data_IF_519852541558
#
_entry.id   IF_519852541558
#
_cell.length_a   1.000
_cell.length_b   1.000
_cell.length_c   1.000
_cell.angle_alpha   90.00
_cell.angle_beta   90.00
_cell.angle_gamma   90.00
#
_symmetry.space_group_name_H-M   'P 1'
#
loop_
_entity.id
_entity.type
_entity.pdbx_description
1 polymer ?
#
# COMPACT_ATOMS: atom_id res chain seq x y z
N UNK A 1 72.99 -32.87 41.66
CA UNK A 1 71.63 -32.48 42.41
C UNK A 1 70.67 -33.63 42.65
N UNK A 2 69.78 -33.50 44.00
CA UNK A 2 69.33 -34.38 44.30
C UNK A 2 68.47 -35.04 43.98
N UNK A 3 67.86 -36.02 43.35
CA UNK A 3 66.74 -36.63 42.72
C UNK A 3 65.18 -36.06 43.64
N UNK A 4 65.53 -36.27 44.70
CA UNK A 4 64.17 -36.10 45.47
C UNK A 4 63.62 -34.61 45.86
N UNK A 5 64.82 -33.54 45.56
CA UNK A 5 64.02 -32.40 45.06
C UNK A 5 63.59 -31.92 44.06
N UNK A 6 64.03 -32.46 42.85
CA UNK A 6 63.36 -32.06 41.13
C UNK A 6 62.04 -32.78 41.25
N UNK A 7 61.60 -34.18 42.12
CA UNK A 7 60.43 -34.87 42.49
C UNK A 7 59.22 -34.32 43.15
N UNK A 8 59.90 -33.45 44.07
CA UNK A 8 58.90 -32.53 44.84
C UNK A 8 58.33 -31.03 44.17
N UNK A 9 59.39 -31.07 43.21
CA UNK A 9 59.21 -29.46 42.23
C UNK A 9 58.11 -29.00 41.43
N UNK A 10 58.18 -30.88 40.92
CA UNK A 10 57.09 -31.15 39.64
C UNK A 10 56.11 -31.36 40.72
N UNK A 11 55.66 -32.61 41.54
CA UNK A 11 54.27 -32.41 42.17
C UNK A 11 54.00 -31.06 42.82
N UNK A 12 54.70 -30.06 43.01
CA UNK A 12 54.26 -28.61 43.51
C UNK A 12 54.01 -27.85 42.28
N UNK A 13 54.34 -27.87 41.36
CA UNK A 13 54.06 -27.32 40.00
C UNK A 13 52.68 -27.59 39.36
N UNK A 14 52.56 -29.13 39.76
CA UNK A 14 51.75 -29.93 38.99
C UNK A 14 50.12 -29.44 39.83
N UNK A 15 50.52 -29.49 41.34
CA UNK A 15 49.37 -29.13 42.57
C UNK A 15 49.21 -27.61 41.73
N UNK A 16 49.63 -26.82 41.51
CA UNK A 16 49.63 -25.53 41.47
C UNK A 16 49.05 -25.34 40.25
N UNK A 17 49.03 -25.90 38.84
CA UNK A 17 48.76 -26.52 37.73
C UNK A 17 47.11 -26.87 37.77
N UNK A 18 47.11 -27.85 38.51
CA UNK A 18 45.60 -28.35 38.81
C UNK A 18 44.78 -27.45 39.48
N UNK A 19 44.87 -26.34 40.49
CA UNK A 19 44.38 -25.64 41.20
C UNK A 19 43.76 -24.30 40.44
N UNK A 20 44.93 -24.16 39.71
CA UNK A 20 44.41 -22.57 38.41
C UNK A 20 43.34 -23.55 37.60
N UNK A 21 43.27 -24.75 37.11
CA UNK A 21 42.70 -25.05 36.18
C UNK A 21 40.89 -25.54 36.81
N UNK A 22 41.38 -25.90 38.02
CA UNK A 22 39.65 -25.77 38.87
C UNK A 22 39.26 -24.45 39.68
N UNK A 23 39.95 -22.74 40.07
CA UNK A 23 39.88 -21.81 39.76
C UNK A 23 39.22 -21.69 38.65
N UNK A 24 39.59 -21.82 37.15
CA UNK A 24 39.49 -21.39 36.01
C UNK A 24 38.07 -21.94 35.59
N UNK A 25 37.66 -23.31 36.00
CA UNK A 25 36.19 -23.97 35.83
C UNK A 25 35.66 -23.11 36.95
N UNK A 26 35.78 -22.72 38.11
CA UNK A 26 34.58 -22.67 39.19
C UNK A 26 34.36 -21.20 38.25
N UNK A 27 35.34 -20.00 37.78
CA UNK A 27 34.89 -18.81 37.07
C UNK A 27 33.55 -19.31 36.02
N UNK A 28 33.78 -19.71 34.76
CA UNK A 28 33.35 -21.00 33.95
C UNK A 28 31.90 -21.57 34.07
N UNK A 29 31.72 -22.07 35.59
CA UNK A 29 30.78 -22.05 36.09
C UNK A 29 29.63 -21.39 36.58
N UNK A 30 30.27 -19.91 37.23
CA UNK A 30 29.83 -18.93 37.74
C UNK A 30 28.67 -18.63 36.53
N UNK A 31 29.99 -17.77 35.29
CA UNK A 31 29.26 -17.75 34.18
C UNK A 31 28.37 -18.07 33.72
N UNK A 32 28.46 -19.58 33.33
CA UNK A 32 27.11 -20.05 33.13
C UNK A 32 25.89 -20.06 34.14
N UNK A 33 26.13 -20.25 35.44
CA UNK A 33 24.92 -19.75 35.81
C UNK A 33 23.90 -18.49 35.66
N UNK A 34 25.19 -17.79 35.44
CA UNK A 34 24.65 -15.88 35.02
C UNK A 34 23.92 -16.07 34.06
N UNK A 35 24.76 -16.72 32.44
CA UNK A 35 23.88 -16.75 31.39
C UNK A 35 22.63 -17.58 31.25
N UNK A 36 22.25 -18.51 32.17
CA UNK A 36 21.21 -19.49 32.18
C UNK A 36 19.96 -18.93 33.19
N UNK A 37 20.33 -17.95 34.18
CA UNK A 37 19.37 -17.33 34.34
C UNK A 37 18.95 -16.39 33.75
N UNK A 38 19.72 -15.44 32.87
CA UNK A 38 19.30 -14.42 31.68
C UNK A 38 18.63 -15.07 30.76
N UNK A 39 18.78 -15.81 30.64
CA UNK A 39 17.89 -17.02 29.19
C UNK A 39 16.52 -17.24 30.11
N UNK A 40 16.65 -18.07 31.30
CA UNK A 40 15.50 -18.12 31.96
C UNK A 40 14.64 -16.68 32.17
N UNK A 41 14.84 -15.59 32.35
CA UNK A 41 14.14 -14.38 32.34
C UNK A 41 13.81 -14.19 30.43
N UNK A 42 14.50 -13.93 29.64
CA UNK A 42 14.25 -14.04 28.67
C UNK A 42 13.52 -14.60 28.33
N UNK A 43 13.07 -15.93 28.43
CA UNK A 43 12.37 -16.90 28.19
C UNK A 43 10.81 -16.24 28.85
N UNK A 44 10.69 -16.50 29.97
CA UNK A 44 9.56 -16.36 30.49
C UNK A 44 8.86 -14.59 30.16
N UNK A 45 9.99 -13.87 29.55
CA UNK A 45 9.19 -12.45 29.57
C UNK A 45 8.56 -13.16 27.67
N UNK A 46 9.36 -13.52 26.88
CA UNK A 46 9.17 -13.87 25.93
C UNK A 46 7.77 -14.73 25.82
N UNK A 47 7.71 -15.65 26.88
CA UNK A 47 5.85 -16.66 26.48
C UNK A 47 5.13 -15.57 27.36
N UNK A 48 5.44 -14.20 28.03
CA UNK A 48 4.46 -14.07 28.37
C UNK A 48 4.12 -12.55 27.35
N UNK A 49 4.70 -12.09 26.39
CA UNK A 49 4.60 -11.32 25.26
C UNK A 49 3.63 -12.38 24.33
N UNK A 50 3.97 -13.58 23.83
CA UNK A 50 3.57 -14.55 23.16
C UNK A 50 1.86 -14.39 23.79
N UNK A 51 1.48 -14.83 25.14
CA UNK A 51 0.54 -15.12 25.65
C UNK A 51 -0.46 -13.34 25.46
N UNK A 52 -0.20 -12.64 25.85
CA UNK A 52 -0.67 -11.56 25.49
C UNK A 52 -0.62 -11.35 23.69
N UNK A 53 -0.19 -11.21 23.15
CA UNK A 53 -0.42 -11.07 20.96
C UNK A 53 -1.61 -12.58 20.98
N UNK A 54 -1.50 -13.86 21.82
CA UNK A 54 -2.70 -14.41 21.75
C UNK A 54 -4.06 -14.02 21.99
N UNK A 55 -3.78 -13.04 22.96
CA UNK A 55 -5.39 -12.36 23.32
C UNK A 55 -5.69 -11.76 22.63
N UNK A 56 -4.46 -10.76 22.44
CA UNK A 56 -5.24 -10.03 21.12
C UNK A 56 -5.49 -10.05 19.81
N UNK A 57 -4.61 -11.16 19.39
CA UNK A 57 -5.09 -12.00 18.31
C UNK A 57 -7.12 -12.91 18.67
N UNK A 58 -6.87 -13.23 19.08
CA UNK A 58 -8.55 -14.01 19.67
C UNK A 58 -9.68 -12.56 20.02
N UNK A 59 -9.27 -11.66 19.83
CA UNK A 59 -10.10 -10.47 20.38
C UNK A 59 -9.74 -9.88 18.88
N UNK A 60 -8.98 -9.44 18.27
CA UNK A 60 -9.27 -9.13 16.57
C UNK A 60 -10.09 -9.97 15.48
N UNK A 61 -9.79 -11.50 16.04
CA UNK A 61 -10.81 -12.46 15.55
C UNK A 61 -12.21 -12.47 15.92
N UNK A 62 -12.57 -12.32 17.42
CA UNK A 62 -14.02 -11.75 17.16
C UNK A 62 -14.38 -10.71 16.52
N UNK A 63 -13.74 -9.24 16.94
CA UNK A 63 -14.35 -8.22 15.78
C UNK A 63 -14.85 -8.61 14.39
N UNK A 64 -13.73 -9.06 13.90
CA UNK A 64 -13.92 -9.87 12.44
C UNK A 64 -14.97 -10.50 12.05
N UNK A 65 -15.20 -11.81 13.64
CA UNK A 65 -16.55 -12.21 13.45
C UNK A 65 -17.73 -11.88 13.22
N UNK A 66 -17.66 -10.79 13.66
CA UNK A 66 -19.26 -9.64 14.16
C UNK A 66 -18.88 -8.74 12.78
N UNK A 67 -18.25 -8.12 12.63
CA UNK A 67 -18.34 -7.50 11.34
C UNK A 67 -18.65 -8.31 10.01
N UNK A 68 -18.27 -9.76 10.12
CA UNK A 68 -19.14 -10.96 8.76
C UNK A 68 -19.66 -10.55 9.17
N UNK A 69 -20.62 -10.97 10.14
CA UNK A 69 -22.26 -11.22 10.45
C UNK A 69 -23.02 -10.02 10.12
N UNK A 70 -22.23 -8.44 10.12
CA UNK A 70 -23.31 -7.66 10.13
C UNK A 70 -22.75 -7.18 8.58
N UNK A 71 -21.78 -7.60 7.69
CA UNK A 71 -22.02 -7.95 6.48
C UNK A 71 -22.70 -8.15 5.45
N UNK A 72 -23.12 -9.66 6.46
CA UNK A 72 -24.30 -10.65 5.77
C UNK A 72 -25.47 -9.58 6.10
N UNK A 73 -25.73 -9.24 7.13
CA UNK A 73 -26.89 -8.31 7.20
C UNK A 73 -27.32 -7.40 6.54
N UNK A 74 -26.55 -5.97 6.23
CA UNK A 74 -26.19 -5.37 5.08
C UNK A 74 -26.52 -6.11 3.66
N UNK A 75 -25.88 -7.31 3.43
CA UNK A 75 -26.19 -7.99 2.06
C UNK A 75 -27.81 -8.41 1.74
N UNK A 76 -28.16 -9.08 3.03
CA UNK A 76 -29.68 -9.00 3.16
C UNK A 76 -30.60 -7.95 2.58
N UNK A 77 -30.42 -6.83 3.86
CA UNK A 77 -30.85 -5.57 3.69
C UNK A 77 -30.85 -4.61 1.79
N UNK A 78 -29.76 -5.04 1.39
CA UNK A 78 -29.57 -4.84 -0.34
C UNK A 78 -30.19 -5.23 -1.06
N UNK A 79 -30.47 -6.81 -0.78
CA UNK A 79 -31.85 -7.17 -1.72
C UNK A 79 -32.78 -7.10 -1.50
N UNK A 80 -33.21 -7.28 -0.41
CA UNK A 80 -34.73 -6.41 -0.33
C UNK A 80 -35.12 -4.97 -0.65
N UNK A 81 -33.85 -3.89 -0.75
CA UNK A 81 -33.93 -2.87 -1.29
C UNK A 81 -33.96 -2.73 -3.11
N UNK A 82 -33.14 -3.58 -3.33
CA UNK A 82 -33.39 -3.98 -4.99
C UNK A 82 -35.04 -4.65 -5.16
N UNK A 83 -35.61 -5.25 -4.45
CA UNK A 83 -36.81 -6.16 -4.43
C UNK A 83 -37.70 -4.83 -4.72
N UNK A 84 -37.29 -4.07 -3.31
CA UNK A 84 -38.45 -2.74 -3.29
C UNK A 84 -38.41 -1.94 -4.79
N UNK A 85 -37.47 -1.64 -5.28
CA UNK A 85 -37.01 -0.35 -6.50
C UNK A 85 -37.69 -1.69 -7.28
N UNK A 86 -37.69 -3.02 -7.49
CA UNK A 86 -38.42 -3.22 -8.97
C UNK A 86 -39.93 -3.32 -8.80
N UNK A 87 -40.26 -3.19 -7.72
CA UNK A 87 -42.05 -3.42 -7.19
C UNK A 87 -42.48 -1.70 -7.69
N UNK A 88 -41.52 -0.72 -7.38
CA UNK A 88 -41.93 0.17 -7.13
C UNK A 88 -41.87 1.04 -9.22
N UNK A 89 -40.63 0.42 -9.97
CA UNK A 89 -41.33 0.24 -11.41
C UNK A 89 -42.14 -0.72 -12.21
N UNK A 90 -42.93 -1.30 -11.37
CA UNK A 90 -43.66 -2.12 -12.12
C UNK A 90 -45.04 -1.08 -11.80
N UNK A 91 -44.79 -0.61 -10.27
CA UNK A 91 -45.90 0.17 -9.71
C UNK A 91 -45.98 1.78 -10.90
N UNK A 92 -45.08 1.96 -11.15
CA UNK A 92 -44.82 3.07 -11.97
C UNK A 92 -45.71 3.35 -13.13
N UNK A 93 -45.00 1.98 -13.93
CA UNK A 93 -45.41 1.44 -15.72
C UNK A 93 -46.65 0.82 -15.26
N UNK A 94 -47.17 0.02 -14.05
CA UNK A 94 -48.88 0.45 -14.05
C UNK A 94 -49.65 1.46 -13.80
N UNK A 95 -49.61 2.38 -12.96
CA UNK A 95 -49.85 3.76 -13.32
C UNK A 95 -50.03 4.69 -14.36
N UNK A 96 -48.41 4.46 -15.39
CA UNK A 96 -48.47 5.15 -16.43
C UNK A 96 -49.73 4.81 -17.54
N UNK A 97 -49.58 3.30 -17.16
CA UNK A 97 -50.89 1.90 -18.71
C UNK A 97 -52.05 2.60 -18.04
N UNK A 98 -52.54 3.29 -16.60
CA UNK A 98 -54.06 3.45 -16.44
C UNK A 98 -54.26 4.98 -16.91
N UNK A 99 -53.50 5.57 -17.13
CA UNK A 99 -54.01 7.08 -17.69
C UNK A 99 -54.11 6.80 -19.28
N UNK A 100 -55.29 6.25 -19.53
CA UNK A 100 -56.04 7.40 -20.94
C UNK A 100 -57.14 8.19 -20.10
N UNK A 101 -56.58 9.40 -20.41
CA UNK A 101 -57.52 10.18 -21.65
C UNK A 101 -57.09 10.80 -22.26
N UNK A 102 -57.17 11.34 -23.40
CA UNK A 102 -57.60 12.52 -24.45
C UNK A 102 -56.11 13.67 -23.91
N UNK A 103 -54.96 13.69 -24.61
CA UNK A 103 -54.20 14.81 -25.48
C UNK A 103 -54.04 15.66 -24.09
N UNK A 104 -52.56 15.84 -23.97
CA UNK A 104 -51.35 16.38 -24.00
C UNK A 104 -49.93 15.65 -23.79
N UNK A 105 -49.08 15.72 -24.84
CA UNK A 105 -47.85 15.55 -24.27
C UNK A 105 -46.97 15.52 -23.37
N UNK A 106 -46.79 15.27 -22.23
CA UNK A 106 -46.49 14.75 -21.16
C UNK A 106 -44.76 14.82 -21.56
N UNK A 107 -43.99 15.94 -21.50
CA UNK A 107 -42.87 15.86 -22.48
C UNK A 107 -42.12 15.26 -21.66
N UNK A 108 -41.58 14.00 -22.15
CA UNK A 108 -40.42 13.36 -21.99
C UNK A 108 -39.39 14.27 -21.32
N UNK A 109 -38.77 13.74 -19.98
CA UNK A 109 -38.32 14.76 -19.19
C UNK A 109 -36.44 14.41 -19.64
N UNK A 110 -36.22 15.13 -21.09
CA UNK A 110 -35.17 15.26 -21.36
C UNK A 110 -33.90 15.71 -20.40
N UNK A 111 -33.57 14.96 -19.82
CA UNK A 111 -32.12 14.85 -18.58
C UNK A 111 -31.95 16.21 -19.44
N UNK A 112 -31.80 17.35 -18.99
CA UNK A 112 -31.14 18.62 -19.19
C UNK A 112 -29.60 18.46 -19.04
N UNK A 113 -28.60 18.77 -20.13
CA UNK A 113 -27.62 18.48 -20.24
C UNK A 113 -26.72 19.44 -19.64
N UNK A 114 -25.64 19.75 -18.29
CA UNK A 114 -25.41 20.70 -18.06
C UNK A 114 -24.61 21.96 -18.98
N UNK A 115 -24.75 22.87 -18.81
CA UNK A 115 -23.87 24.03 -19.51
C UNK A 115 -22.18 23.88 -18.93
N UNK A 116 -22.01 23.72 -19.82
CA UNK A 116 -19.77 24.18 -19.85
C UNK A 116 -19.54 25.09 -19.38
N UNK A 117 -18.23 25.07 -18.15
CA UNK A 117 -18.09 25.81 -17.33
C UNK A 117 -16.50 26.15 -17.99
N UNK A 118 -16.77 27.79 -18.18
CA UNK A 118 -15.63 28.27 -19.06
C UNK A 118 -13.95 28.46 -18.27
N UNK A 119 -14.16 28.47 -16.84
CA UNK A 119 -13.41 29.06 -16.19
C UNK A 119 -13.06 30.48 -15.57
N UNK A 120 -14.07 31.10 -15.31
CA UNK A 120 -14.66 32.42 -15.00
C UNK A 120 -14.19 32.17 -13.19
N UNK A 121 -13.66 33.30 -12.71
CA UNK A 121 -13.47 33.28 -11.51
C UNK A 121 -14.84 34.22 -10.49
N UNK A 122 -15.36 33.47 -10.45
CA UNK A 122 -16.53 33.84 -10.04
C UNK A 122 -17.15 32.55 -9.18
N UNK A 123 -17.11 32.82 -8.02
CA UNK A 123 -17.72 31.40 -6.93
C UNK A 123 -18.83 31.08 -7.19
N UNK A 124 -20.02 31.67 -7.50
CA UNK A 124 -21.06 31.72 -7.79
C UNK A 124 -21.38 30.96 -9.12
N UNK A 125 -20.41 31.34 -10.35
CA UNK A 125 -20.80 30.55 -11.41
C UNK A 125 -19.87 28.73 -10.82
N UNK A 126 -18.97 28.52 -10.77
CA UNK A 126 -18.18 27.45 -9.88
C UNK A 126 -19.45 26.85 -9.09
N UNK A 127 -20.13 27.05 -8.29
CA UNK A 127 -21.47 26.62 -7.25
C UNK A 127 -22.27 25.93 -8.09
N UNK A 128 -22.88 27.12 -8.72
CA UNK A 128 -23.63 26.87 -9.95
C UNK A 128 -23.48 25.19 -11.07
N UNK A 129 -22.24 25.66 -11.60
CA UNK A 129 -21.44 24.26 -12.46
C UNK A 129 -21.53 22.78 -11.49
N UNK A 130 -20.76 22.70 -10.33
CA UNK A 130 -21.06 21.89 -9.33
C UNK A 130 -22.30 21.22 -9.29
N UNK A 131 -23.35 22.24 -8.77
CA UNK A 131 -24.47 21.61 -8.36
C UNK A 131 -25.70 21.07 -9.70
N UNK A 132 -25.08 21.95 -10.72
CA UNK A 132 -25.94 21.34 -12.12
C UNK A 132 -25.28 19.67 -12.18
N UNK A 133 -23.73 19.50 -12.49
CA UNK A 133 -23.24 18.54 -12.46
C UNK A 133 -23.66 17.54 -11.18
N UNK A 134 -23.92 18.31 -10.39
CA UNK A 134 -24.16 16.62 -9.17
C UNK A 134 -25.84 16.79 -9.65
N UNK A 135 -26.46 17.30 -9.80
CA UNK A 135 -27.95 16.85 -10.30
C UNK A 135 -27.99 15.81 -11.62
N UNK A 136 -27.38 16.05 -12.57
CA UNK A 136 -26.80 15.54 -13.79
C UNK A 136 -26.63 13.50 -13.19
N UNK A 137 -25.17 13.91 -12.57
CA UNK A 137 -25.26 12.37 -11.90
C UNK A 137 -26.14 11.28 -11.12
N UNK A 138 -27.60 12.38 -10.15
CA UNK A 138 -28.44 12.12 -9.76
C UNK A 138 -29.78 11.55 -11.04
N UNK A 139 -29.45 12.36 -11.88
CA UNK A 139 -30.52 12.26 -12.89
C UNK A 139 -30.12 10.76 -13.87
N UNK A 140 -28.68 10.75 -13.87
CA UNK A 140 -28.25 9.54 -15.00
C UNK A 140 -27.69 8.30 -14.46
N UNK A 141 -27.86 8.18 -12.86
CA UNK A 141 -27.53 7.38 -11.48
C UNK A 141 -25.90 6.99 -12.38
N UNK A 142 -25.11 7.99 -12.23
CA UNK A 142 -23.65 8.12 -12.05
C UNK A 142 -23.26 8.00 -10.49
N UNK A 143 -22.68 6.41 -10.46
CA UNK A 143 -22.79 6.28 -8.60
C UNK A 143 -21.06 6.33 -9.14
N UNK A 144 -20.54 5.60 -9.94
CA UNK A 144 -18.87 5.51 -10.27
C UNK A 144 -17.43 6.98 -9.78
N UNK A 145 -17.36 6.94 -8.67
CA UNK A 145 -16.16 8.19 -8.62
C UNK A 145 -15.60 8.51 -10.13
N UNK A 146 -15.20 7.45 -10.46
CA UNK A 146 -13.67 7.81 -11.68
C UNK A 146 -14.60 7.98 -13.16
N UNK A 147 -15.74 7.93 -13.26
CA UNK A 147 -16.77 8.06 -14.01
C UNK A 147 -17.43 9.40 -13.84
N UNK A 148 -17.70 9.79 -12.79
CA UNK A 148 -17.93 11.32 -12.74
C UNK A 148 -17.25 12.06 -12.03
N UNK A 149 -15.87 11.63 -12.36
CA UNK A 149 -14.54 12.63 -12.58
C UNK A 149 -14.37 12.88 -14.37
N UNK A 150 -14.95 11.52 -14.70
CA UNK A 150 -14.20 11.80 -16.47
C UNK A 150 -15.65 12.63 -16.90
N UNK A 151 -17.09 12.00 -16.22
CA UNK A 151 -18.09 13.10 -16.90
C UNK A 151 -18.19 14.65 -16.82
N UNK A 152 -17.69 15.63 -15.40
CA UNK A 152 -17.20 16.60 -15.22
C UNK A 152 -16.09 17.31 -15.84
N UNK A 153 -15.70 16.60 -15.96
CA UNK A 153 -14.38 17.05 -17.01
C UNK A 153 -14.85 17.33 -18.36
N UNK A 154 -15.61 16.65 -18.63
CA UNK A 154 -16.09 16.94 -20.49
C UNK A 154 -16.74 17.77 -20.61
N UNK A 155 -17.45 18.41 -19.22
CA UNK A 155 -18.00 19.81 -19.01
C UNK A 155 -17.62 20.80 -18.58
N UNK A 156 -15.89 20.96 -18.94
CA UNK A 156 -14.77 21.87 -18.39
C UNK A 156 -14.94 22.23 -19.97
N UNK A 157 -14.85 23.95 -20.57
CA UNK A 157 -14.48 24.32 -21.34
C UNK A 157 -13.58 25.44 -21.15
N UNK A 158 -13.33 26.63 -21.97
CA UNK A 158 -12.12 27.29 -21.93
C UNK A 158 -10.83 27.38 -21.01
N UNK A 159 -10.61 28.24 -20.37
CA UNK A 159 -9.50 28.32 -19.42
C UNK A 159 -9.44 26.88 -18.27
N UNK A 160 -10.68 27.13 -18.20
CA UNK A 160 -11.01 25.73 -17.27
C UNK A 160 -10.15 24.24 -17.91
N UNK A 161 -10.79 24.15 -18.98
CA UNK A 161 -10.35 22.49 -19.50
C UNK A 161 -8.77 22.83 -19.80
N UNK A 162 -8.11 23.56 -20.01
CA UNK A 162 -6.66 23.70 -20.32
C UNK A 162 -6.14 23.72 -18.84
N UNK A 163 -6.57 24.86 -17.52
CA UNK A 163 -5.58 23.97 -16.21
C UNK A 163 -6.08 22.65 -15.81
N UNK A 164 -7.27 21.82 -15.94
CA UNK A 164 -7.36 20.62 -15.73
C UNK A 164 -6.65 19.62 -16.84
N UNK A 165 -6.23 19.95 -17.68
CA UNK A 165 -5.11 19.28 -18.84
C UNK A 165 -3.82 19.10 -17.92
N UNK A 166 -3.66 20.45 -17.67
CA UNK A 166 -2.27 20.67 -16.61
C UNK A 166 -2.02 19.64 -15.98
N UNK A 167 -3.17 20.43 -14.89
CA UNK A 167 -3.21 19.38 -13.54
C UNK A 167 -3.57 17.96 -13.09
N UNK A 168 -4.13 17.65 -14.61
CA UNK A 168 -4.24 15.90 -14.73
C UNK A 168 -2.56 15.42 -14.80
N UNK A 169 -1.91 16.24 -15.87
CA UNK A 169 -0.76 15.57 -15.91
C UNK A 169 0.26 15.83 -14.99
N UNK A 170 0.02 16.76 -13.86
CA UNK A 170 0.74 16.87 -12.66
C UNK A 170 0.48 15.83 -11.82
N UNK A 171 -0.89 15.22 -11.91
CA UNK A 171 -1.55 14.31 -11.01
C UNK A 171 -0.68 13.09 -11.09
N UNK A 172 -0.79 12.51 -12.58
CA UNK A 172 -0.10 11.87 -13.25
C UNK A 172 1.31 11.28 -13.13
N UNK A 173 1.74 12.58 -12.82
CA UNK A 173 3.38 12.47 -13.13
C UNK A 173 3.81 12.31 -11.68
N UNK A 174 3.34 13.00 -10.93
CA UNK A 174 3.59 12.80 -9.10
C UNK A 174 3.03 11.29 -8.32
N UNK A 175 2.06 10.71 -9.19
CA UNK A 175 1.88 9.45 -8.65
C UNK A 175 2.74 8.38 -9.76
N UNK A 176 3.25 8.75 -11.07
CA UNK A 176 4.46 7.92 -11.06
C UNK A 176 5.56 8.44 -10.26
N UNK A 177 5.87 8.67 -9.70
CA UNK A 177 6.97 9.22 -9.03
C UNK A 177 6.59 8.35 -7.74
N UNK A 178 5.55 8.68 -7.20
CA UNK A 178 5.36 7.44 -5.84
C UNK A 178 5.88 6.12 -6.12
N UNK A 179 4.91 5.86 -6.80
CA UNK A 179 5.36 4.45 -7.41
C UNK A 179 6.26 3.93 -7.53
N UNK A 180 7.06 4.69 -8.12
CA UNK A 180 8.78 4.30 -8.96
C UNK A 180 9.60 4.50 -7.37
N UNK A 181 9.30 5.00 -6.30
CA UNK A 181 9.81 5.51 -5.05
C UNK A 181 9.65 4.15 -4.00
N UNK A 182 8.50 3.55 -4.49
CA UNK A 182 7.91 2.35 -3.17
C UNK A 182 8.60 1.02 -3.96
N UNK A 183 8.86 1.02 -5.44
CA UNK A 183 8.58 0.11 -6.28
C UNK A 183 10.00 -0.59 -5.92
N UNK A 184 9.94 -2.02 -5.41
CA UNK A 184 10.73 -3.20 -5.64
C UNK A 184 10.90 -4.20 -5.69
N UNK A 185 12.29 -4.74 -6.02
CA UNK A 185 12.46 -5.99 -6.37
C UNK A 185 12.15 -7.14 -5.72
N UNK A 186 10.97 -7.75 -6.16
CA UNK A 186 10.56 -8.41 -4.90
C UNK A 186 10.44 -10.01 -5.87
N UNK A 187 10.11 -9.94 -7.20
CA UNK A 187 10.16 -10.88 -8.03
C UNK A 187 11.54 -11.19 -9.16
N UNK A 188 11.06 -11.49 -10.04
CA UNK A 188 12.23 -11.72 -11.29
C UNK A 188 12.99 -9.63 -11.78
N UNK A 189 14.10 -9.81 -11.90
CA UNK A 189 14.66 -8.47 -12.68
C UNK A 189 14.06 -8.26 -13.77
N UNK A 190 13.59 -8.67 -14.69
CA UNK A 190 13.12 -8.34 -16.18
C UNK A 190 11.60 -7.72 -15.41
N UNK A 191 10.80 -8.19 -14.68
CA UNK A 191 9.59 -7.89 -14.21
C UNK A 191 10.01 -6.45 -13.70
N UNK A 192 10.79 -6.26 -12.87
CA UNK A 192 10.55 -4.59 -12.12
C UNK A 192 11.51 -4.10 -12.86
N UNK A 193 12.22 -3.90 -13.98
CA UNK A 193 12.87 -3.42 -15.35
C UNK A 193 11.69 -2.77 -16.32
N UNK A 194 10.72 -4.07 -16.55
CA UNK A 194 9.36 -3.57 -16.91
C UNK A 194 8.64 -2.42 -16.41
N UNK A 195 8.10 -3.06 -15.31
CA UNK A 195 7.77 -2.06 -14.20
C UNK A 195 8.22 -0.62 -14.15
N UNK A 196 9.31 -0.56 -13.81
CA UNK A 196 10.13 0.61 -13.68
C UNK A 196 9.98 1.28 -14.95
N UNK A 197 10.21 0.71 -15.94
CA UNK A 197 10.56 1.59 -17.31
C UNK A 197 9.06 2.22 -17.58
N UNK A 198 8.57 1.23 -17.54
CA UNK A 198 6.64 1.92 -17.36
C UNK A 198 6.43 3.18 -16.80
N UNK A 199 6.63 3.25 -16.14
CA UNK A 199 6.63 4.35 -15.07
C UNK A 199 7.01 5.54 -15.26
N UNK A 200 8.31 5.16 -16.09
CA UNK A 200 9.53 6.40 -16.54
C UNK A 200 8.81 6.76 -17.75
N UNK A 201 8.15 6.40 -18.63
CA UNK A 201 7.25 7.15 -19.42
C UNK A 201 6.60 8.63 -19.02
N UNK A 202 6.03 8.23 -18.14
CA UNK A 202 5.09 8.86 -17.60
C UNK A 202 5.14 10.53 -16.73
N UNK A 203 6.81 10.11 -16.96
CA UNK A 203 7.81 11.52 -15.56
C UNK A 203 8.48 12.35 -16.99
N UNK A 204 8.06 13.50 -17.32
CA UNK A 204 8.54 14.57 -18.35
C UNK A 204 9.92 14.79 -17.63
N UNK A 205 9.83 15.30 -16.63
CA UNK A 205 10.76 15.86 -16.03
C UNK A 205 11.66 15.31 -14.81
N UNK A 206 12.48 13.97 -14.81
CA UNK A 206 13.72 13.29 -13.92
C UNK A 206 14.51 13.37 -14.68
N UNK A 207 15.99 13.93 -13.69
CA UNK A 207 17.15 13.50 -14.25
C UNK A 207 17.78 12.14 -14.30
N UNK A 208 18.76 12.20 -14.75
CA UNK A 208 19.30 10.39 -14.95
C UNK A 208 19.93 10.01 -13.95
N UNK A 209 20.47 10.98 -12.89
CA UNK A 209 21.06 11.01 -11.48
C UNK A 209 19.81 10.35 -10.74
N UNK A 210 18.26 11.14 -10.45
CA UNK A 210 17.90 10.37 -9.92
C UNK A 210 16.85 9.35 -10.73
N UNK A 211 17.04 8.89 -11.70
CA UNK A 211 16.56 7.97 -12.36
C UNK A 211 17.11 6.67 -11.32
N UNK A 212 18.58 6.78 -11.24
CA UNK A 212 19.56 5.92 -11.38
C UNK A 212 19.55 5.35 -9.62
N UNK A 213 19.11 6.60 -8.87
CA UNK A 213 19.06 6.49 -7.15
C UNK A 213 17.89 5.59 -7.19
N UNK A 214 16.70 6.15 -7.64
CA UNK A 214 15.83 5.39 -7.74
C UNK A 214 15.39 4.25 -7.99
N UNK A 215 16.21 3.87 -9.15
CA UNK A 215 16.29 2.32 -9.80
C UNK A 215 16.99 1.65 -8.78
N UNK A 216 18.23 2.13 -7.79
CA UNK A 216 19.14 1.61 -7.26
C UNK A 216 18.52 0.84 -6.11
N UNK A 217 17.73 2.23 -5.10
CA UNK A 217 17.04 1.89 -4.03
C UNK A 217 15.75 0.41 -3.73
N UNK A 218 15.14 0.43 -5.32
CA UNK A 218 14.35 -0.73 -5.45
C UNK A 218 15.14 -1.88 -5.59
N UNK A 219 15.98 -2.13 -5.91
CA UNK A 219 17.30 -3.44 -6.32
C UNK A 219 17.00 -4.22 -5.10
N UNK A 220 17.08 -5.52 -5.04
CA UNK A 220 17.70 -6.56 -4.20
C UNK A 220 18.93 -6.40 -4.07
N UNK A 221 19.89 -6.33 -2.56
CA UNK A 221 21.45 -6.27 -2.40
C UNK A 221 22.39 -6.73 -3.26
N UNK A 222 22.08 -8.13 -4.03
CA UNK A 222 22.78 -8.97 -4.55
C UNK A 222 23.00 -8.07 -6.01
N UNK A 223 21.73 -7.42 -6.45
CA UNK A 223 21.45 -6.88 -8.01
C UNK A 223 22.53 -5.39 -7.91
N UNK A 224 21.84 -4.99 -6.67
CA UNK A 224 22.25 -3.73 -6.89
C UNK A 224 24.05 -3.97 -6.57
N UNK A 225 24.56 -4.46 -6.12
CA UNK A 225 26.25 -4.63 -6.01
C UNK A 225 26.58 -5.27 -7.42
N UNK A 226 26.14 -6.03 -8.07
CA UNK A 226 26.72 -6.23 -9.31
C UNK A 226 26.14 -5.00 -9.87
N UNK A 227 25.23 -4.11 -10.10
CA UNK A 227 26.10 -3.06 -10.90
C UNK A 227 26.48 -1.95 -10.06
N UNK A 228 26.79 -1.94 -8.83
CA UNK A 228 28.20 -0.95 -8.54
C UNK A 228 29.91 -1.15 -8.82
N UNK A 229 29.57 -2.57 -9.21
CA UNK A 229 30.42 -3.34 -10.03
C UNK A 229 31.06 -2.93 -11.11
N UNK A 230 30.05 -2.72 -11.49
CA UNK A 230 30.00 -2.54 -13.52
C UNK A 230 29.87 -0.81 -13.27
N UNK A 231 30.21 -0.13 -12.53
CA UNK A 231 30.54 1.21 -12.40
C UNK A 231 29.44 2.05 -13.44
N UNK A 232 28.09 1.40 -13.56
CA UNK A 232 27.28 1.96 -14.60
C UNK A 232 27.07 3.73 -14.35
N UNK A 233 26.69 4.24 -15.07
CA UNK A 233 26.33 6.07 -14.81
C UNK A 233 24.73 6.54 -15.60
N UNK A 234 23.73 5.28 -15.73
CA UNK A 234 23.21 5.64 -16.88
C UNK A 234 21.75 4.15 -16.45
N UNK A 235 20.02 4.79 -16.02
CA UNK A 235 19.14 3.68 -16.09
C UNK A 235 19.56 2.41 -17.53
N UNK A 236 19.93 3.34 -18.59
CA UNK A 236 19.38 2.52 -19.57
C UNK A 236 20.94 0.81 -19.69
N UNK A 237 21.95 1.55 -19.49
CA UNK A 237 22.84 0.81 -19.40
C UNK A 237 22.86 0.04 -18.12
N UNK A 238 22.10 0.74 -16.82
CA UNK A 238 21.51 -0.50 -15.61
C UNK A 238 20.89 -2.14 -16.10
N UNK A 239 19.82 -1.38 -16.95
CA UNK A 239 18.41 -1.77 -17.43
C UNK A 239 19.33 -3.53 -18.32
N UNK A 240 20.04 -2.76 -18.90
CA UNK A 240 20.77 -3.84 -20.51
C UNK A 240 21.35 -4.24 -19.55
N UNK A 241 22.66 -4.06 -18.49
CA UNK A 241 23.34 -4.87 -18.05
C UNK A 241 22.11 -6.43 -17.08
N UNK A 242 21.28 -5.98 -16.27
CA UNK A 242 20.60 -6.98 -15.67
C UNK A 242 19.54 -7.72 -16.60
N UNK A 243 19.42 -7.42 -17.69
CA UNK A 243 18.51 -8.24 -18.99
C UNK A 243 19.55 -9.07 -19.48
N UNK A 244 20.73 -8.80 -19.57
CA UNK A 244 21.59 -10.39 -20.29
C UNK A 244 21.88 -11.23 -19.44
#
# INVERSE_FOLDING_TARGET
>A
MDPNAYHIIEVVDHKKSTKQRLDALDRQSIRLCVAVETLKEKVETTEADIRELNIQLDDSRMMCATMTDDVALLLDLQEEMEAMRLLLRILQRVVANRQAPTQEYAPMLKILEPCTYGGTRDAKEVENFLFDIEQYFLATNIEDGARRVTTSTMYLGGDAKLWWQTKYADIQTNRAQWVLRELKHTGSIRDYVKTFSGHMLDIRDMSEKDKLFTFMEGLKPWASTKLQRHKVADVSTTMGTLSA
#
